data_IF_842888055163
#
_entry.id   IF_842888055163
#
_cell.length_a   1.000
_cell.length_b   1.000
_cell.length_c   1.000
_cell.angle_alpha   90.00
_cell.angle_beta   90.00
_cell.angle_gamma   90.00
#
_symmetry.space_group_name_H-M   'P 1'
#
loop_
_entity.id
_entity.type
_entity.pdbx_description
1 polymer ?
#
# COMPACT_ATOMS: atom_id res chain seq x y z
N UNK A 1 13.00 -0.86 -12.51
CA UNK A 1 13.36 -1.24 -11.02
C UNK A 1 11.64 -0.61 -10.86
N UNK A 2 10.91 -1.67 -10.18
CA UNK A 2 8.95 -1.29 -10.00
C UNK A 2 9.45 -0.03 -8.64
N UNK A 3 8.96 0.91 -8.15
CA UNK A 3 8.87 1.90 -7.13
C UNK A 3 7.99 1.30 -6.22
N UNK A 4 8.14 1.02 -5.25
CA UNK A 4 6.99 0.60 -4.10
C UNK A 4 6.32 1.98 -2.66
N UNK A 5 5.88 2.48 -2.91
CA UNK A 5 5.81 3.05 -0.98
C UNK A 5 4.67 2.45 -0.12
N UNK A 6 5.96 2.30 1.48
CA UNK A 6 4.85 1.67 2.34
C UNK A 6 5.17 2.73 3.25
N UNK A 7 3.26 2.68 3.21
CA UNK A 7 2.86 3.41 4.57
C UNK A 7 2.34 3.22 5.37
N UNK A 8 2.74 3.57 6.95
CA UNK A 8 2.43 2.73 8.03
C UNK A 8 2.70 3.56 8.85
N UNK A 9 2.44 3.96 10.33
CA UNK A 9 2.75 4.96 11.13
C UNK A 9 3.55 4.10 11.99
N UNK A 10 3.99 2.49 12.29
CA UNK A 10 4.86 2.05 12.74
C UNK A 10 6.26 1.67 11.71
N UNK A 11 7.39 2.30 12.69
CA UNK A 11 8.28 2.06 11.92
C UNK A 11 8.69 1.17 11.77
N UNK A 12 8.50 -0.27 12.77
CA UNK A 12 8.98 -1.27 12.76
C UNK A 12 8.84 -1.81 11.18
N UNK A 13 7.39 -2.18 10.91
CA UNK A 13 6.23 -2.69 10.28
C UNK A 13 6.94 -2.13 9.04
N UNK A 14 7.33 -0.61 8.72
CA UNK A 14 7.54 -0.42 7.40
C UNK A 14 9.19 -0.62 6.98
N UNK A 15 10.08 -0.88 7.92
CA UNK A 15 11.01 -1.62 8.36
C UNK A 15 11.16 -2.86 7.84
N UNK A 16 10.17 -3.20 8.38
CA UNK A 16 9.99 -5.39 7.86
C UNK A 16 9.51 -5.33 6.42
N UNK A 17 9.01 -4.62 6.17
CA UNK A 17 7.77 -4.39 5.02
C UNK A 17 9.14 -4.43 3.54
N UNK A 18 9.61 -3.52 3.93
CA UNK A 18 10.59 -2.75 2.89
C UNK A 18 11.79 -3.75 2.79
N UNK A 19 12.37 -4.51 3.95
CA UNK A 19 13.21 -5.41 3.56
C UNK A 19 12.54 -6.25 2.89
N UNK A 20 11.44 -7.00 2.81
CA UNK A 20 10.88 -7.97 2.11
C UNK A 20 11.14 -7.68 0.80
N UNK A 21 10.26 -6.66 0.48
CA UNK A 21 10.54 -5.87 -0.92
C UNK A 21 11.79 -5.71 -1.51
N UNK A 22 12.65 -5.48 -0.93
CA UNK A 22 14.20 -5.04 -1.66
C UNK A 22 14.16 -6.52 -1.86
N UNK A 23 14.11 -7.53 -0.82
CA UNK A 23 14.86 -8.90 -1.72
C UNK A 23 13.74 -9.47 -2.68
N UNK A 24 12.74 -8.60 -3.11
CA UNK A 24 12.15 -9.28 -4.14
C UNK A 24 12.67 -8.35 -5.50
N UNK A 25 13.26 -7.53 -5.36
CA UNK A 25 14.14 -6.42 -6.55
C UNK A 25 13.64 -5.25 -6.24
N UNK A 26 12.77 -4.80 -5.63
CA UNK A 26 11.86 -3.85 -5.61
C UNK A 26 12.23 -2.63 -5.03
N UNK A 27 12.33 -1.15 -5.41
CA UNK A 27 12.72 0.16 -4.53
C UNK A 27 11.51 0.39 -3.88
N UNK A 28 11.92 0.51 -2.23
CA UNK A 28 11.16 1.05 -1.59
C UNK A 28 11.23 2.65 -1.00
N UNK A 29 10.10 3.50 -0.92
CA UNK A 29 10.01 4.92 0.15
C UNK A 29 9.15 4.74 0.75
N UNK A 30 9.22 4.52 2.19
CA UNK A 30 8.69 4.77 3.51
C UNK A 30 8.30 6.08 3.40
N UNK A 31 6.59 6.06 4.29
CA UNK A 31 5.86 7.23 4.71
C UNK A 31 5.40 6.70 6.17
N UNK A 32 5.11 7.56 6.55
CA UNK A 32 5.01 7.27 8.41
C UNK A 32 3.44 7.84 8.39
N UNK A 33 2.99 8.80 8.06
CA UNK A 33 1.41 9.34 7.84
C UNK A 33 1.05 9.45 6.02
N UNK A 34 -0.28 9.52 6.56
CA UNK A 34 -0.84 9.80 5.17
C UNK A 34 -0.31 11.27 4.34
N UNK A 35 -0.13 12.30 5.07
CA UNK A 35 0.27 13.80 4.36
C UNK A 35 1.92 12.86 3.97
N UNK A 36 2.27 12.82 4.83
CA UNK A 36 3.41 12.61 4.27
C UNK A 36 3.54 11.20 2.70
N UNK A 37 2.70 10.62 3.01
CA UNK A 37 2.45 9.88 2.30
C UNK A 37 2.06 10.83 0.55
N UNK A 38 0.84 12.00 0.55
CA UNK A 38 0.73 12.58 -0.26
C UNK A 38 1.47 13.50 -0.68
N UNK A 39 2.34 13.83 0.15
CA UNK A 39 3.41 15.13 -0.11
C UNK A 39 4.40 14.30 -1.28
N UNK A 40 4.79 13.50 -0.85
CA UNK A 40 5.82 12.63 -1.52
C UNK A 40 5.57 11.90 -2.81
N UNK A 41 4.07 11.44 -3.12
CA UNK A 41 3.65 11.35 -4.43
C UNK A 41 3.73 12.60 -5.55
N UNK A 42 3.26 13.84 -4.36
CA UNK A 42 4.01 14.51 -5.96
C UNK A 42 4.76 14.85 -6.10
N UNK A 43 5.79 14.27 -5.75
CA UNK A 43 7.39 14.85 -6.14
C UNK A 43 8.26 13.43 -7.26
N UNK A 44 7.59 12.54 -6.54
CA UNK A 44 7.88 11.06 -6.66
C UNK A 44 6.72 10.21 -7.73
N UNK A 45 7.15 9.78 -8.68
CA UNK A 45 6.19 8.13 -9.20
C UNK A 45 6.59 7.12 -8.71
N UNK A 46 5.39 6.33 -8.35
CA UNK A 46 5.58 5.35 -7.63
C UNK A 46 4.32 4.81 -8.78
N UNK A 47 4.89 3.35 -8.30
CA UNK A 47 3.79 1.99 -9.19
C UNK A 47 2.68 1.47 -8.21
N UNK A 48 3.22 1.30 -6.67
CA UNK A 48 2.49 1.11 -5.93
C UNK A 48 2.75 1.58 -4.85
N UNK A 49 1.45 1.65 -4.19
CA UNK A 49 1.37 2.05 -2.69
C UNK A 49 0.50 1.48 -1.86
N UNK A 50 1.44 0.82 -0.39
CA UNK A 50 0.75 -0.76 0.11
C UNK A 50 0.74 0.71 1.50
N UNK A 51 -1.04 0.84 1.54
CA UNK A 51 -0.97 1.50 2.72
C UNK A 51 -2.02 0.85 4.08
N UNK A 52 -1.22 1.52 5.37
CA UNK A 52 -2.26 0.98 6.23
C UNK A 52 -3.22 1.76 6.54
N UNK A 53 -4.18 1.06 6.97
CA UNK A 53 -5.97 2.00 7.01
C UNK A 53 -5.95 2.87 8.26
N UNK A 54 -5.27 2.10 9.73
CA UNK A 54 -5.40 2.27 10.90
C UNK A 54 -4.18 3.36 11.37
N UNK A 55 -4.13 4.76 10.72
CA UNK A 55 -3.50 5.61 11.29
C UNK A 55 -3.93 6.95 11.91
N UNK A 56 -3.23 7.47 13.22
CA UNK A 56 -3.66 8.26 13.81
C UNK A 56 -3.96 9.90 12.24
N UNK A 57 -5.06 10.10 12.81
CA UNK A 57 -5.29 11.42 11.55
C UNK A 57 -5.67 10.89 10.62
N UNK A 58 -4.94 11.14 9.10
CA UNK A 58 -5.48 11.11 7.95
C UNK A 58 -5.64 9.18 8.05
N UNK A 59 -6.74 8.71 8.30
CA UNK A 59 -6.53 7.36 7.60
C UNK A 59 -6.34 7.07 6.29
N UNK A 60 -6.03 5.46 6.00
CA UNK A 60 -5.69 4.78 5.02
C UNK A 60 -6.80 5.19 3.66
N UNK A 61 -8.22 5.13 4.35
CA UNK A 61 -9.32 5.26 3.27
C UNK A 61 -8.95 6.75 3.10
N UNK A 62 -8.96 7.87 3.93
CA UNK A 62 -8.71 8.60 3.36
C UNK A 62 -7.41 9.26 2.68
N UNK A 63 -6.59 8.76 2.59
CA UNK A 63 -5.23 8.59 1.53
C UNK A 63 -6.19 7.76 0.37
N UNK A 64 -6.43 7.22 0.40
CA UNK A 64 -6.95 5.96 -0.73
C UNK A 64 -7.47 6.88 -2.19
N UNK A 65 -8.96 7.44 -1.12
CA UNK A 65 -9.75 8.03 -1.87
C UNK A 65 -9.27 9.54 -2.63
N UNK A 66 -8.30 10.39 -1.78
CA UNK A 66 -7.38 11.67 -2.48
C UNK A 66 -6.47 11.04 -4.05
N UNK A 67 -5.73 9.38 -3.23
CA UNK A 67 -4.82 9.09 -4.48
C UNK A 67 -5.71 8.59 -5.92
N UNK A 68 -6.85 8.47 -5.66
CA UNK A 68 -7.81 7.87 -6.68
C UNK A 68 -8.23 9.16 -7.58
N UNK A 69 -8.36 10.30 -7.01
CA UNK A 69 -8.85 11.61 -7.30
C UNK A 69 -7.61 12.74 -7.85
N UNK A 70 -6.60 11.86 -7.23
CA UNK A 70 -5.37 12.75 -8.50
C UNK A 70 -4.45 12.25 -8.93
N UNK A 71 -4.37 10.71 -9.00
CA UNK A 71 -3.69 10.13 -9.91
C UNK A 71 -3.96 8.59 -10.26
N UNK A 72 -4.28 8.10 -11.37
CA UNK A 72 -5.08 6.86 -11.64
C UNK A 72 -3.62 5.96 -12.25
N UNK A 73 -2.46 6.27 -12.56
CA UNK A 73 -1.76 5.17 -12.72
C UNK A 73 -1.23 4.78 -11.47
N UNK A 74 -1.05 5.21 -10.66
CA UNK A 74 -0.56 4.89 -9.00
C UNK A 74 -1.40 3.78 -8.40
N UNK A 75 -1.05 2.43 -8.41
CA UNK A 75 -2.01 1.33 -7.80
C UNK A 75 -1.69 1.52 -6.58
N UNK A 76 -3.17 1.36 -5.50
CA UNK A 76 -3.20 1.23 -4.20
C UNK A 76 -3.78 -0.02 -3.83
N UNK A 77 -2.92 -1.11 -2.70
CA UNK A 77 -3.25 -2.09 -1.77
C UNK A 77 -3.22 -1.93 -0.63
N UNK A 78 -4.23 -2.21 0.15
CA UNK A 78 -4.33 -1.95 1.64
C UNK A 78 -3.21 -3.00 2.43
N UNK A 79 -3.02 -2.89 3.67
CA UNK A 79 -2.28 -3.41 4.87
C UNK A 79 -2.80 -3.54 5.77
N UNK A 80 -3.77 -4.72 6.62
CA UNK A 80 -4.27 -4.10 7.88
C UNK A 80 -4.29 -5.73 8.26
N UNK A 81 -4.77 -5.18 9.69
CA UNK A 81 -4.89 -5.94 10.77
C UNK A 81 -6.65 -6.27 10.68
N UNK A 82 -7.26 -5.11 9.89
CA UNK A 82 -8.90 -5.08 10.38
C UNK A 82 -8.92 -6.23 9.29
N UNK A 83 -10.03 -7.47 9.69
CA UNK A 83 -11.00 -8.43 8.87
C UNK A 83 -11.99 -7.36 8.02
N UNK A 84 -12.16 -7.64 7.03
CA UNK A 84 -13.48 -7.11 6.31
C UNK A 84 -14.34 -8.52 5.51
N UNK A 85 -15.36 -8.27 5.50
CA UNK A 85 -16.32 -9.24 4.73
C UNK A 85 -15.93 -9.38 2.84
N UNK A 86 -16.06 -10.28 2.69
CA UNK A 86 -15.67 -10.81 0.75
C UNK A 86 -16.84 -9.75 0.22
N UNK A 87 -18.01 -9.35 0.71
CA UNK A 87 -18.56 -8.23 -0.03
C UNK A 87 -18.08 -7.31 0.42
N UNK A 88 -17.47 -6.56 1.07
CA UNK A 88 -16.57 -5.00 1.12
C UNK A 88 -15.27 -5.18 0.67
N UNK A 89 -14.87 -6.14 0.43
CA UNK A 89 -13.71 -6.71 -0.20
C UNK A 89 -13.94 -5.94 -1.71
N UNK A 90 -14.80 -6.95 -2.45
CA UNK A 90 -15.53 -6.83 -3.76
C UNK A 90 -15.86 -4.94 -3.96
N UNK A 91 -16.43 -4.68 -2.91
CA UNK A 91 -16.72 -3.18 -3.47
C UNK A 91 -15.43 -2.09 -3.42
N UNK A 92 -14.04 -2.51 -2.40
CA UNK A 92 -12.81 -1.79 -2.48
C UNK A 92 -12.67 -2.10 -4.10
N UNK A 93 -12.67 -3.34 -4.30
CA UNK A 93 -11.70 -3.57 -5.75
C UNK A 93 -12.43 -3.17 -6.84
N UNK A 94 -13.50 -3.20 -6.75
CA UNK A 94 -14.43 -2.42 -7.56
C UNK A 94 -14.36 -0.67 -8.25
N UNK A 95 -13.89 -0.27 -6.54
CA UNK A 95 -13.79 1.31 -6.69
C UNK A 95 -12.06 1.31 -7.27
N UNK A 96 -11.15 0.45 -7.33
CA UNK A 96 -9.85 0.37 -7.94
C UNK A 96 -8.67 -0.02 -7.02
N UNK A 97 -9.57 -0.64 -6.13
CA UNK A 97 -8.19 -1.04 -5.02
C UNK A 97 -7.31 -2.04 -5.54
N UNK A 98 -6.18 -2.47 -5.92
CA UNK A 98 -5.48 -3.20 -6.34
C UNK A 98 -5.90 -4.43 -5.34
N UNK A 99 -5.57 -4.53 -4.10
CA UNK A 99 -5.32 -5.84 -3.02
C UNK A 99 -5.84 -5.33 -1.98
N UNK A 100 -6.31 -6.15 -0.71
CA UNK A 100 -6.43 -6.33 0.74
C UNK A 100 -6.08 -7.30 1.31
N UNK A 101 -4.29 -6.76 1.74
CA UNK A 101 -3.54 -8.09 2.28
C UNK A 101 -3.77 -7.98 3.92
N UNK A 102 -4.06 -9.00 4.42
CA UNK A 102 -4.12 -8.61 6.16
C UNK A 102 -2.50 -9.25 6.80
N UNK A 103 -2.39 -8.32 7.24
CA UNK A 103 -1.19 -8.61 8.66
C UNK A 103 -2.05 -9.56 10.09
N UNK A 104 -0.93 -10.44 9.82
CA UNK A 104 0.57 -10.56 9.44
C UNK A 104 0.62 -11.51 8.26
N UNK A 105 1.79 -10.87 7.90
CA UNK A 105 1.58 -11.46 6.44
C UNK A 105 2.96 -12.77 6.32
N UNK A 106 3.35 -13.52 5.94
CA UNK A 106 4.11 -13.87 5.33
C UNK A 106 5.15 -13.35 4.11
N UNK A 107 6.50 -13.50 4.12
CA UNK A 107 7.82 -12.86 3.39
C UNK A 107 7.26 -13.49 1.91
N UNK A 108 6.85 -14.76 1.48
CA UNK A 108 6.53 -15.03 0.11
C UNK A 108 4.98 -14.68 -0.19
N UNK A 109 3.98 -14.76 0.61
CA UNK A 109 2.82 -14.23 0.68
C UNK A 109 2.65 -12.90 -0.13
N UNK A 110 3.49 -11.98 0.58
CA UNK A 110 3.44 -10.44 0.39
C UNK A 110 4.03 -10.33 -1.25
N UNK A 111 5.02 -11.34 -1.32
CA UNK A 111 6.00 -10.85 -2.51
C UNK A 111 5.19 -11.52 -3.94
N UNK A 112 4.52 -12.88 -3.65
CA UNK A 112 4.13 -13.13 -4.64
C UNK A 112 2.57 -12.08 -5.43
N UNK A 113 1.86 -11.35 -4.12
CA UNK A 113 0.62 -9.95 -4.17
C UNK A 113 1.27 -9.32 -4.92
N UNK A 114 2.24 -9.07 -4.60
CA UNK A 114 2.90 -7.57 -5.43
C UNK A 114 3.21 -7.78 -6.37
N UNK A 115 3.93 -9.16 -6.75
CA UNK A 115 4.29 -9.62 -8.20
C UNK A 115 3.30 -9.62 -9.03
N UNK A 116 1.92 -9.68 -8.99
CA UNK A 116 0.77 -9.85 -9.07
C UNK A 116 -0.21 -8.87 -9.89
N UNK A 117 0.16 -7.74 -8.77
CA UNK A 117 -0.29 -6.34 -9.02
C UNK A 117 0.51 -5.77 -9.96
N UNK A 118 2.14 -5.70 -9.97
CA UNK A 118 2.91 -4.68 -10.80
C UNK A 118 3.23 -5.21 -12.04
N UNK A 119 2.94 -6.83 -11.78
CA UNK A 119 3.64 -7.62 -13.56
C UNK A 119 2.20 -8.05 -14.22
N UNK A 120 1.39 -8.18 -14.01
CA UNK A 120 0.01 -8.05 -15.04
C UNK A 120 -0.01 -7.16 -16.74
#
# INVERSE_FOLDING_TARGET
MKKIMVVDNEPDIVDLTRTVLELGGYQVIPAYSGEECLRKLEKEKVDLVLLDIMMPGMSGWDVFNRIKKKNTETKVAFMSVLEISDKRKQVLLDEGLADYIMKPFDKDSLLDRVDKILNK
#
